data_IF_492642773099
#
_entry.id   IF_492642773099
#
_cell.length_a   1.000
_cell.length_b   1.000
_cell.length_c   1.000
_cell.angle_alpha   90.00
_cell.angle_beta   90.00
_cell.angle_gamma   90.00
#
_symmetry.space_group_name_H-M   'P 1'
#
loop_
_entity.id
_entity.type
_entity.pdbx_description
1 polymer ?
#
# COMPACT_ATOMS: atom_id res chain seq x y z
N UNK A 1 -3.55 -30.64 -11.05
CA UNK A 1 -3.37 -30.04 -9.13
C UNK A 1 -2.57 -28.81 -9.19
N UNK A 2 -1.14 -29.12 -9.32
CA UNK A 2 -0.28 -28.36 -9.09
C UNK A 2 -0.19 -27.07 -9.47
N UNK A 3 0.06 -26.76 -10.64
CA UNK A 3 -0.78 -25.40 -11.63
C UNK A 3 -1.60 -24.62 -11.13
N UNK A 4 -2.73 -25.01 -10.91
CA UNK A 4 -3.89 -24.20 -9.69
C UNK A 4 -2.96 -23.59 -8.57
N UNK A 5 -2.77 -24.62 -7.68
CA UNK A 5 -2.33 -24.22 -6.50
C UNK A 5 -0.95 -23.52 -6.66
N UNK A 6 -0.32 -22.93 -7.23
CA UNK A 6 0.91 -22.17 -7.57
C UNK A 6 0.33 -21.16 -8.15
N UNK A 7 -0.37 -21.03 -8.97
CA UNK A 7 -1.44 -19.87 -9.33
C UNK A 7 -1.96 -18.88 -8.33
N UNK A 8 -2.52 -20.09 -7.55
CA UNK A 8 -3.19 -19.37 -6.17
C UNK A 8 -2.23 -18.73 -4.95
N UNK A 9 -1.39 -19.23 -4.89
CA UNK A 9 -0.14 -18.81 -4.08
C UNK A 9 0.99 -17.28 -4.67
N UNK A 10 0.53 -17.50 -6.30
CA UNK A 10 1.50 -16.71 -6.84
C UNK A 10 0.42 -15.11 -7.06
N UNK A 11 -0.80 -15.55 -7.20
CA UNK A 11 -1.76 -14.60 -6.93
C UNK A 11 -2.27 -13.54 -5.45
N UNK A 12 -1.36 -14.16 -4.58
CA UNK A 12 -1.74 -13.44 -3.52
C UNK A 12 -3.07 -13.69 -2.93
N UNK A 13 -4.11 -14.27 -4.09
CA UNK A 13 -5.61 -14.18 -2.85
C UNK A 13 -5.76 -14.86 -1.73
N UNK A 14 -5.04 -15.51 -1.34
CA UNK A 14 -4.70 -16.25 -0.35
C UNK A 14 -4.75 -15.17 1.03
N UNK A 15 -4.08 -13.85 0.91
CA UNK A 15 -3.64 -12.89 1.23
C UNK A 15 -4.35 -12.33 1.61
N UNK A 16 -5.46 -11.89 0.35
CA UNK A 16 -6.74 -11.07 0.64
C UNK A 16 -8.03 -12.17 1.51
N UNK A 17 -8.20 -12.95 1.07
CA UNK A 17 -9.45 -14.01 1.82
C UNK A 17 -8.88 -13.84 2.94
N UNK A 18 -7.52 -14.26 3.53
CA UNK A 18 -7.12 -14.26 5.28
C UNK A 18 -6.92 -12.71 5.71
N UNK A 19 -6.53 -11.52 5.15
CA UNK A 19 -6.59 -10.31 5.87
C UNK A 19 -7.83 -10.24 5.78
N UNK A 20 -8.86 -10.52 5.15
CA UNK A 20 -10.24 -10.16 5.07
C UNK A 20 -10.83 -10.44 5.78
N UNK A 21 -10.69 -12.02 6.38
CA UNK A 21 -11.42 -12.83 7.38
C UNK A 21 -11.17 -12.29 8.82
N UNK A 22 -9.42 -11.65 8.63
CA UNK A 22 -8.69 -11.03 10.42
C UNK A 22 -9.42 -9.96 10.94
N UNK A 23 -9.52 -9.11 9.61
CA UNK A 23 -10.23 -7.59 9.70
C UNK A 23 -11.51 -7.84 10.25
N UNK A 24 -12.84 -8.40 9.72
CA UNK A 24 -14.09 -8.96 9.66
C UNK A 24 -13.85 -9.49 11.55
N UNK A 25 -13.25 -11.03 11.55
CA UNK A 25 -13.43 -11.25 12.60
C UNK A 25 -12.59 -10.30 13.89
N UNK A 26 -12.18 -9.52 14.03
CA UNK A 26 -11.53 -8.97 14.75
C UNK A 26 -12.67 -7.50 15.40
N UNK A 27 -13.31 -7.14 13.65
CA UNK A 27 -14.21 -5.89 13.99
C UNK A 27 -15.17 -6.20 14.99
N UNK A 28 -16.18 -7.79 14.36
CA UNK A 28 -17.00 -8.71 14.88
C UNK A 28 -16.67 -8.73 17.09
N UNK A 29 -15.56 -9.28 17.16
CA UNK A 29 -15.46 -9.50 18.44
C UNK A 29 -15.53 -8.16 19.46
N UNK A 30 -14.62 -7.22 18.78
CA UNK A 30 -14.28 -6.06 18.96
C UNK A 30 -16.61 -5.74 19.61
N UNK A 31 -16.78 -5.10 18.20
CA UNK A 31 -18.27 -5.10 18.33
C UNK A 31 -19.04 -6.13 19.29
N UNK A 32 -19.02 -7.21 19.32
CA UNK A 32 -19.70 -7.87 20.53
C UNK A 32 -19.21 -7.88 22.24
N UNK A 33 -18.16 -7.40 22.24
CA UNK A 33 -17.71 -7.63 23.81
C UNK A 33 -17.47 -6.20 24.24
N UNK A 34 -17.40 -4.92 23.54
CA UNK A 34 -17.47 -3.75 24.02
C UNK A 34 -18.23 -2.88 23.53
N UNK A 35 -18.85 -1.96 24.45
CA UNK A 35 -19.15 -0.22 23.95
C UNK A 35 -18.55 0.30 23.36
N UNK A 36 -19.31 1.45 22.42
CA UNK A 36 -18.44 2.40 22.29
C UNK A 36 -18.21 3.23 23.07
N UNK A 37 -16.75 3.70 23.66
CA UNK A 37 -15.60 4.61 24.20
C UNK A 37 -15.49 3.47 25.24
N UNK A 38 -15.14 2.19 25.29
CA UNK A 38 -14.75 1.12 26.20
C UNK A 38 -13.29 1.35 25.73
N UNK A 39 -12.59 1.17 26.57
CA UNK A 39 -10.81 1.11 26.17
C UNK A 39 -10.11 0.06 27.87
N UNK A 40 -9.63 -0.83 26.80
CA UNK A 40 -8.90 -1.53 27.85
C UNK A 40 -7.21 -1.43 27.45
N UNK A 41 -6.21 -1.09 28.58
CA UNK A 41 -5.12 -0.79 28.04
C UNK A 41 -4.52 -1.79 28.28
N UNK A 42 -3.75 -2.52 27.45
CA UNK A 42 -2.44 -3.46 27.31
C UNK A 42 -1.09 -2.36 27.39
N UNK A 43 -0.59 -2.17 26.87
CA UNK A 43 0.79 -1.32 27.79
C UNK A 43 0.05 0.14 27.86
N UNK A 44 0.75 0.34 29.26
CA UNK A 44 0.56 1.42 29.43
C UNK A 44 1.29 2.93 28.83
N UNK A 45 0.70 3.90 28.80
CA UNK A 45 1.06 5.01 27.54
C UNK A 45 1.33 4.32 26.89
N UNK A 46 1.08 3.54 26.03
CA UNK A 46 1.40 3.22 24.77
C UNK A 46 0.18 2.63 24.03
N UNK A 47 -0.32 1.60 24.16
CA UNK A 47 -1.07 0.22 23.81
C UNK A 47 -2.48 0.38 24.11
N UNK A 48 -3.62 0.49 23.86
CA UNK A 48 -5.00 -0.24 24.14
C UNK A 48 -5.58 -0.43 22.80
N UNK A 49 -7.21 -0.93 23.24
CA UNK A 49 -8.01 -1.44 22.62
C UNK A 49 -9.43 -0.51 23.24
N UNK A 50 -9.22 0.61 22.43
CA UNK A 50 -10.75 1.15 22.52
C UNK A 50 -11.46 1.31 21.31
N UNK A 51 -12.83 0.71 21.86
CA UNK A 51 -13.92 0.39 20.50
C UNK A 51 -14.18 2.01 20.33
N UNK A 52 -14.69 2.58 18.71
CA UNK A 52 -14.76 4.10 18.59
C UNK A 52 -15.19 3.64 17.28
N UNK A 53 -16.29 4.29 16.69
CA UNK A 53 -17.30 3.92 15.40
C UNK A 53 -16.38 5.31 14.50
N UNK A 54 -15.73 5.62 13.76
CA UNK A 54 -15.29 6.34 12.89
C UNK A 54 -16.22 6.60 11.26
N UNK A 55 -16.80 7.84 11.62
CA UNK A 55 -17.65 8.33 10.78
C UNK A 55 -16.78 9.58 9.78
N UNK A 56 -15.44 9.53 9.46
CA UNK A 56 -14.77 10.48 8.86
C UNK A 56 -13.87 9.62 8.32
N UNK A 57 -12.67 9.98 7.35
CA UNK A 57 -11.74 9.40 6.55
C UNK A 57 -10.81 9.38 8.03
N UNK A 58 -9.00 8.62 7.97
CA UNK A 58 -8.72 8.98 8.50
C UNK A 58 -8.26 10.23 8.96
N UNK A 59 -7.66 10.70 10.34
CA UNK A 59 -7.45 11.86 10.94
C UNK A 59 -8.86 12.56 11.10
N UNK A 60 -9.91 12.36 11.30
CA UNK A 60 -11.25 12.69 11.31
C UNK A 60 -11.70 13.33 9.95
N UNK A 61 -11.14 13.48 8.75
CA UNK A 61 -11.24 14.43 7.70
C UNK A 61 -12.67 14.04 7.40
N UNK A 62 -13.48 15.04 6.89
CA UNK A 62 -15.01 14.11 6.97
C UNK A 62 -15.95 16.18 6.53
N UNK A 63 -16.64 15.70 6.17
CA UNK A 63 -17.83 16.66 6.12
C UNK A 63 -18.73 16.80 7.38
N UNK A 64 -19.27 17.55 7.78
CA UNK A 64 -20.33 17.45 8.97
C UNK A 64 -21.04 16.83 8.95
N UNK A 65 -22.04 16.38 7.64
CA UNK A 65 -23.47 15.70 7.62
C UNK A 65 -22.43 14.19 7.24
N UNK A 66 -22.73 12.62 8.66
CA UNK A 66 -22.54 11.67 8.17
C UNK A 66 -22.78 10.65 7.68
N UNK A 67 -23.57 11.16 6.02
CA UNK A 67 -24.67 10.55 5.30
C UNK A 67 -23.56 10.96 4.11
N UNK A 68 -23.38 11.88 3.91
CA UNK A 68 -22.06 12.48 2.80
C UNK A 68 -20.96 12.22 2.71
N UNK A 69 -20.17 12.14 4.07
CA UNK A 69 -19.37 11.31 4.44
C UNK A 69 -19.11 9.55 4.40
N UNK A 70 -20.23 9.03 4.35
CA UNK A 70 -20.42 7.69 4.13
C UNK A 70 -20.33 7.07 2.73
N UNK A 71 -21.55 8.10 2.00
CA UNK A 71 -21.08 7.97 0.09
C UNK A 71 -20.02 8.37 -0.23
N UNK A 72 -19.33 9.43 0.35
CA UNK A 72 -18.39 10.14 -0.78
C UNK A 72 -16.93 8.92 -0.10
N UNK A 73 -16.95 8.21 1.15
CA UNK A 73 -15.80 7.41 0.99
C UNK A 73 -16.18 6.16 0.26
N UNK A 74 -17.74 5.32 0.40
CA UNK A 74 -18.08 4.55 -0.52
C UNK A 74 -17.74 5.14 -2.09
N UNK A 75 -17.51 5.54 -2.97
CA UNK A 75 -17.71 6.08 -3.83
C UNK A 75 -16.04 6.12 -3.76
N UNK A 76 -14.88 6.79 -3.37
CA UNK A 76 -13.45 6.63 -3.59
C UNK A 76 -13.69 5.43 -2.84
N UNK A 77 -13.33 4.58 -2.19
CA UNK A 77 -13.33 3.36 -2.06
C UNK A 77 -13.61 2.35 -3.22
N UNK A 78 -14.68 2.35 -3.93
CA UNK A 78 -15.19 1.77 -5.12
C UNK A 78 -13.97 2.26 -6.15
N UNK A 79 -14.01 3.42 -6.41
CA UNK A 79 -12.75 4.14 -7.34
C UNK A 79 -11.17 3.60 -7.19
N UNK A 80 -10.96 3.75 -5.95
CA UNK A 80 -9.45 2.92 -5.76
C UNK A 80 -9.57 1.57 -5.74
N UNK A 81 -10.23 0.43 -5.38
CA UNK A 81 -10.46 -0.99 -5.80
C UNK A 81 -10.72 -0.87 -7.33
N UNK A 82 -11.74 -0.31 -8.16
CA UNK A 82 -11.06 -0.45 -9.26
C UNK A 82 -9.96 -0.39 -10.13
N UNK A 83 -9.49 0.91 -9.83
CA UNK A 83 -8.18 1.18 -10.00
C UNK A 83 -7.24 0.33 -9.82
N UNK A 84 -7.03 -0.70 -8.38
CA UNK A 84 -6.33 -1.34 -8.41
C UNK A 84 -6.50 -2.58 -8.64
N UNK A 85 -7.48 -2.97 -9.01
CA UNK A 85 -7.90 -4.36 -10.00
C UNK A 85 -7.54 -4.05 -11.28
N UNK A 86 -7.80 -3.10 -11.93
CA UNK A 86 -7.52 -2.84 -13.16
C UNK A 86 -6.25 -3.01 -13.83
N UNK A 87 -5.29 -2.30 -12.38
CA UNK A 87 -3.69 -2.65 -12.66
C UNK A 87 -3.31 -3.80 -12.30
N UNK A 88 -4.21 -4.59 -11.32
CA UNK A 88 -3.69 -5.67 -11.22
C UNK A 88 -3.72 -6.97 -12.56
N UNK A 89 -5.15 -6.65 -13.02
CA UNK A 89 -5.60 -7.64 -13.88
C UNK A 89 -4.65 -7.70 -15.02
N UNK A 90 -4.66 -6.44 -15.54
CA UNK A 90 -4.06 -5.98 -16.85
C UNK A 90 -2.13 -6.15 -17.20
N UNK A 91 -1.69 -5.89 -15.67
CA UNK A 91 -0.38 -6.16 -15.78
C UNK A 91 0.07 -7.77 -14.82
N UNK A 92 -0.79 -8.63 -14.55
CA UNK A 92 -0.81 -9.81 -13.82
C UNK A 92 0.26 -10.56 -13.98
N UNK A 93 0.99 -10.60 -15.12
CA UNK A 93 1.59 -11.24 -15.47
C UNK A 93 3.19 -10.63 -15.49
N UNK A 94 2.84 -9.37 -15.76
CA UNK A 94 4.13 -8.55 -15.99
C UNK A 94 4.57 -8.12 -14.41
N UNK A 95 3.79 -8.12 -13.64
CA UNK A 95 4.39 -7.64 -12.06
C UNK A 95 4.92 -8.83 -11.52
N UNK A 96 6.34 -8.17 -10.71
CA UNK A 96 6.91 -9.13 -9.59
C UNK A 96 5.60 -9.55 -8.44
N UNK A 97 6.25 -10.53 -8.19
CA UNK A 97 5.29 -11.36 -6.51
C UNK A 97 5.17 -10.14 -5.74
N UNK A 98 6.39 -9.47 -5.24
CA UNK A 98 6.11 -8.63 -4.43
C UNK A 98 5.57 -7.27 -4.32
N UNK A 99 5.27 -6.65 -5.74
CA UNK A 99 4.05 -5.30 -6.14
C UNK A 99 2.90 -6.13 -5.84
N UNK A 100 2.56 -7.27 -6.80
CA UNK A 100 1.33 -8.30 -6.04
C UNK A 100 1.13 -8.45 -4.50
N UNK A 101 1.72 -8.56 -3.60
CA UNK A 101 1.78 -8.79 -2.65
C UNK A 101 1.31 -6.78 -1.76
N UNK A 102 1.99 -5.91 -2.51
CA UNK A 102 1.59 -4.81 -1.93
C UNK A 102 0.16 -3.74 -2.61
N UNK A 103 -0.10 -4.55 -3.59
CA UNK A 103 -1.34 -3.98 -3.99
C UNK A 103 -2.49 -4.83 -3.40
N UNK A 104 -2.38 -6.74 -2.78
CA UNK A 104 -2.94 -6.93 -2.43
C UNK A 104 -3.63 -6.84 -0.87
N UNK A 105 -2.39 -6.46 -0.06
CA UNK A 105 -2.40 -5.61 0.93
C UNK A 105 -3.64 -4.66 1.20
N UNK A 106 -3.36 -3.76 0.10
CA UNK A 106 -4.37 -2.45 -0.03
C UNK A 106 -5.57 -2.83 -0.13
N UNK A 107 -5.81 -3.61 -1.22
CA UNK A 107 -7.07 -4.24 -1.52
C UNK A 107 -8.01 -4.68 -0.12
N UNK A 108 -7.04 -5.56 0.57
CA UNK A 108 -8.02 -5.69 1.88
C UNK A 108 -7.94 -5.31 3.09
N UNK A 109 -7.58 -3.94 3.02
CA UNK A 109 -7.93 -2.64 3.86
C UNK A 109 -9.06 -2.09 3.22
N UNK A 110 -8.81 -1.29 2.02
CA UNK A 110 -9.93 -0.78 1.44
C UNK A 110 -11.05 -1.85 0.96
N UNK A 111 -11.55 -3.09 1.15
CA UNK A 111 -12.53 -3.84 1.27
C UNK A 111 -13.09 -3.88 2.58
N UNK A 112 -12.14 -4.59 3.31
CA UNK A 112 -12.78 -3.63 4.61
C UNK A 112 -13.32 -3.00 5.44
N UNK A 113 -12.76 -1.66 5.11
CA UNK A 113 -13.05 -0.90 5.70
C UNK A 113 -14.53 0.04 4.67
N UNK A 114 -14.50 -0.75 3.28
CA UNK A 114 -16.04 -0.43 2.72
C UNK A 114 -16.82 -1.25 2.74
N UNK A 115 -16.89 -2.90 3.43
CA UNK A 115 -17.76 -3.61 4.01
C UNK A 115 -18.51 -2.78 5.47
N UNK A 116 -17.81 -2.25 5.99
CA UNK A 116 -17.90 -1.47 7.34
C UNK A 116 -19.17 -0.14 7.02
N UNK A 117 -18.86 0.41 6.19
CA UNK A 117 -19.16 1.46 5.58
C UNK A 117 -20.51 1.17 4.63
N UNK A 118 -20.90 -0.20 4.34
CA UNK A 118 -22.48 -0.75 3.87
C UNK A 118 -22.83 -0.82 4.81
N UNK A 119 -22.68 -1.65 5.28
CA UNK A 119 -23.32 -2.51 6.99
C UNK A 119 -23.78 -1.51 7.75
N UNK A 120 -22.52 -0.71 8.09
CA UNK A 120 -23.03 0.25 9.64
C UNK A 120 -22.96 1.52 9.36
N UNK A 121 -22.69 2.04 7.97
CA UNK A 121 -22.22 3.38 7.61
C UNK A 121 -21.00 4.62 7.95
N UNK A 122 -20.78 3.20 8.94
CA UNK A 122 -19.15 3.72 9.97
C UNK A 122 -17.94 3.18 9.98
N UNK A 123 -16.88 3.11 10.26
CA UNK A 123 -15.65 2.03 10.38
C UNK A 123 -15.69 1.92 12.03
N UNK A 124 -15.48 0.37 12.40
CA UNK A 124 -14.96 0.03 13.02
C UNK A 124 -13.57 -0.26 13.43
N UNK A 125 -12.89 1.02 14.73
CA UNK A 125 -11.48 1.15 14.98
C UNK A 125 -11.31 0.71 16.03
N UNK A 126 -10.22 0.15 16.61
CA UNK A 126 -10.04 -0.41 17.94
C UNK A 126 -8.20 -0.47 18.16
N UNK A 127 -7.56 0.06 17.67
CA UNK A 127 -6.17 -0.29 17.53
C UNK A 127 -5.61 1.26 18.36
N UNK A 128 -5.50 1.55 19.49
CA UNK A 128 -4.90 2.66 19.95
C UNK A 128 -4.01 2.93 20.40
N UNK A 129 -3.31 3.53 19.74
CA UNK A 129 -1.84 4.54 20.17
C UNK A 129 -1.68 5.24 20.87
N UNK A 130 -2.48 5.79 22.17
CA UNK A 130 -2.80 6.75 22.76
C UNK A 130 -1.20 6.82 23.47
N UNK A 131 -1.03 8.13 23.70
CA UNK A 131 0.11 8.69 23.87
C UNK A 131 0.83 9.16 23.16
N UNK A 132 1.18 8.78 21.92
CA UNK A 132 1.92 9.06 20.55
C UNK A 132 0.71 9.51 19.64
N UNK A 133 0.14 8.72 18.95
CA UNK A 133 -1.37 9.29 18.11
C UNK A 133 -2.56 9.47 18.71
N UNK A 134 -3.63 10.31 18.12
CA UNK A 134 -4.70 10.79 18.52
C UNK A 134 -5.92 9.85 17.22
N UNK A 135 -4.87 9.25 16.88
CA UNK A 135 -6.20 8.52 15.66
C UNK A 135 -6.16 6.92 16.43
N UNK A 136 -7.64 6.17 16.18
CA UNK A 136 -7.63 4.97 16.34
C UNK A 136 -7.77 4.50 14.98
N UNK A 137 -7.15 3.16 15.24
CA UNK A 137 -7.16 2.07 13.75
C UNK A 137 -7.53 0.95 13.67
N UNK A 138 -7.84 0.34 12.32
CA UNK A 138 -8.37 -1.55 12.40
C UNK A 138 -6.91 -2.10 11.41
N UNK A 139 -7.91 -3.44 11.55
CA UNK A 139 -6.51 -4.33 10.89
C UNK A 139 -6.94 -3.58 9.51
N UNK A 140 -7.76 -3.55 8.89
CA UNK A 140 -7.38 -2.73 7.04
C UNK A 140 -6.91 -1.69 7.14
N UNK A 141 -6.84 -0.78 8.20
CA UNK A 141 -5.87 0.44 8.27
C UNK A 141 -4.55 0.17 8.27
N UNK A 142 -4.55 -1.06 8.85
CA UNK A 142 -3.13 -1.47 8.82
C UNK A 142 -2.43 -2.32 8.12
N UNK A 143 -3.35 -2.82 7.59
CA UNK A 143 -2.99 -3.68 5.77
C UNK A 143 -2.73 -2.71 4.62
N UNK A 144 -3.74 -1.30 4.68
CA UNK A 144 -3.28 -0.50 4.13
C UNK A 144 -2.43 0.51 4.08
N UNK A 145 -1.44 0.96 5.06
CA UNK A 145 -0.42 1.41 5.61
C UNK A 145 0.51 0.42 5.06
N UNK A 146 1.01 -1.09 5.38
CA UNK A 146 2.26 -1.74 5.31
C UNK A 146 1.93 -1.64 3.76
N UNK A 147 0.73 -1.88 2.89
CA UNK A 147 0.79 -2.18 1.30
C UNK A 147 1.42 -1.24 0.78
N UNK A 148 0.85 0.11 1.31
CA UNK A 148 1.54 1.28 0.90
C UNK A 148 2.76 1.91 0.75
N UNK A 149 3.36 1.45 2.25
CA UNK A 149 5.11 1.67 2.44
C UNK A 149 5.77 0.55 1.60
N UNK A 150 5.20 -0.70 1.65
CA UNK A 150 5.80 -1.67 1.06
C UNK A 150 5.86 -1.21 -0.84
N UNK A 151 4.61 -0.51 -1.23
CA UNK A 151 4.87 -0.48 -2.54
C UNK A 151 5.55 0.79 -2.57
N UNK A 152 5.71 1.61 -2.06
CA UNK A 152 6.58 3.14 -2.23
C UNK A 152 8.20 2.68 -1.99
N UNK A 153 8.61 1.97 -1.27
CA UNK A 153 10.24 0.95 -1.03
C UNK A 153 9.97 0.38 -2.43
N UNK A 154 8.93 -0.43 -2.80
CA UNK A 154 9.24 -1.51 -4.29
C UNK A 154 9.26 -0.19 -5.19
N UNK A 155 8.72 0.99 -5.19
CA UNK A 155 8.91 2.22 -6.29
C UNK A 155 10.06 2.84 -6.24
N UNK A 156 11.09 3.31 -4.97
CA UNK A 156 12.16 3.47 -4.74
C UNK A 156 13.42 2.50 -5.59
N UNK A 157 13.40 1.79 -4.73
CA UNK A 157 14.25 0.55 -5.14
C UNK A 157 13.92 -0.04 -7.03
N UNK A 158 13.00 0.14 -7.68
CA UNK A 158 13.15 0.06 -9.43
C UNK A 158 13.60 1.90 -9.51
N UNK A 159 13.05 2.64 -8.96
CA UNK A 159 13.97 3.83 -10.17
C UNK A 159 15.42 3.88 -9.43
N UNK A 160 16.10 3.91 -8.68
CA UNK A 160 17.49 3.43 -8.06
C UNK A 160 18.25 2.40 -9.20
N UNK A 161 17.50 1.34 -9.49
CA UNK A 161 18.23 0.62 -10.75
C UNK A 161 18.09 1.33 -12.22
N UNK A 162 16.65 1.54 -12.12
CA UNK A 162 16.73 2.10 -13.26
C UNK A 162 17.92 3.62 -13.99
N UNK A 163 17.76 4.15 -12.82
CA UNK A 163 19.09 5.20 -12.91
C UNK A 163 20.42 4.77 -13.16
N UNK A 164 21.00 3.43 -12.40
CA UNK A 164 22.12 2.95 -12.32
C UNK A 164 22.18 2.19 -13.68
N UNK A 165 20.75 1.59 -14.86
CA UNK A 165 21.31 0.98 -15.58
C UNK A 165 21.57 2.50 -16.86
N UNK A 166 20.89 3.17 -16.55
CA UNK A 166 21.33 3.93 -17.10
C UNK A 166 22.34 4.93 -17.61
N UNK A 167 23.00 5.24 -16.13
CA UNK A 167 24.42 5.14 -16.32
C UNK A 167 25.52 4.49 -16.52
N UNK A 168 25.11 3.17 -16.21
CA UNK A 168 26.17 2.09 -16.76
C UNK A 168 26.19 2.04 -17.97
N UNK A 169 24.83 2.13 -19.30
CA UNK A 169 24.99 2.68 -20.62
C UNK A 169 25.92 3.80 -20.84
N UNK A 170 26.19 4.90 -20.24
CA UNK A 170 26.02 6.10 -20.80
C UNK A 170 27.63 6.16 -20.91
N UNK A 171 28.13 5.96 -19.49
CA UNK A 171 29.94 5.98 -19.25
C UNK A 171 30.65 5.27 -20.61
N UNK A 172 30.18 4.06 -20.99
CA UNK A 172 31.61 3.47 -22.08
C UNK A 172 31.05 3.98 -23.35
N UNK A 173 30.16 4.88 -23.58
CA UNK A 173 29.87 5.85 -25.20
C UNK A 173 30.45 7.16 -24.79
N UNK A 174 30.71 7.53 -23.66
CA UNK A 174 31.50 8.94 -23.43
C UNK A 174 32.95 8.54 -23.34
N UNK A 175 33.28 7.30 -22.08
CA UNK A 175 34.80 7.11 -22.61
C UNK A 175 35.55 6.47 -24.20
N UNK A 176 34.40 6.54 -24.87
CA UNK A 176 34.91 5.60 -26.49
C UNK A 176 35.10 6.94 -27.26
N UNK A 177 34.21 7.98 -27.03
CA UNK A 177 34.53 9.51 -27.72
C UNK A 177 35.41 10.33 -27.33
N UNK A 178 35.58 10.30 -25.89
CA UNK A 178 36.99 11.15 -25.70
C UNK A 178 38.05 10.39 -26.20
N UNK A 179 37.73 8.80 -25.90
CA UNK A 179 39.08 8.06 -26.73
C UNK A 179 39.79 8.34 -28.17
N UNK A 180 38.52 8.36 -28.66
CA UNK A 180 38.58 8.53 -30.16
C UNK A 180 39.05 10.14 -30.72
N UNK A 181 38.51 11.34 -29.55
CA UNK A 181 38.54 12.77 -29.73
C UNK A 181 40.30 12.90 -29.55
N UNK A 182 40.57 12.19 -28.20
CA UNK A 182 42.14 12.36 -28.06
C UNK A 182 42.76 11.63 -29.35
N UNK A 183 42.55 10.72 -29.89
CA UNK A 183 43.61 10.15 -30.93
C UNK A 183 43.51 11.03 -32.18
N UNK A 184 42.50 11.63 -32.96
CA UNK A 184 42.27 12.22 -33.69
C UNK A 184 43.22 13.79 -33.20
N UNK A 185 43.02 14.50 -32.08
CA UNK A 185 44.11 15.28 -31.42
C UNK A 185 45.99 14.82 -31.65
N UNK A 186 46.06 13.78 -31.34
CA UNK A 186 47.56 13.02 -31.47
C UNK A 186 47.78 12.95 -32.94
N UNK A 187 47.01 12.47 -33.86
CA UNK A 187 47.37 12.56 -35.30
C UNK A 187 47.73 13.80 -35.63
N UNK A 188 47.02 14.63 -35.40
CA UNK A 188 47.33 16.26 -35.77
C UNK A 188 48.38 16.46 -35.26
N UNK A 189 48.88 16.68 -34.18
CA UNK A 189 49.74 17.21 -33.76
C UNK A 189 51.46 16.14 -34.30
N UNK A 190 51.01 14.95 -35.34
CA UNK A 190 52.14 14.62 -35.40
C UNK A 190 52.43 14.97 -37.33
N UNK A 191 51.26 15.50 -37.57
CA UNK A 191 51.41 15.54 -39.21
C UNK A 191 51.95 17.86 -39.22
N UNK A 192 52.09 18.49 -37.81
CA UNK A 192 52.67 19.09 -38.32
C UNK A 192 54.14 19.53 -37.62
N UNK A 193 54.79 18.28 -37.28
CA UNK A 193 56.32 18.13 -37.55
C UNK A 193 56.87 17.53 -38.29
#
# INVERSE_FOLDING_TARGET
>A
MKAKLKWLFDSFIWLFVLGLIIDIVSKSVIKANMSEGDSIILIPHFLAITFSYNEAAAFGMGFKNAVVNRWIYIIVAFLAIGVILYFYISKFKTYKKFLKACLMCILVGAVGNLIDRFVYGKVIDFIDFFGIWHAIFNVADSFIVVGVFMLVIYLIIQEVKDYKAKKAVEEPVQGKVLSKTEKEKIEADNEEK
#
